data_IF_778142422004
#
_entry.id   IF_778142422004
#
_cell.length_a   1.000
_cell.length_b   1.000
_cell.length_c   1.000
_cell.angle_alpha   90.00
_cell.angle_beta   90.00
_cell.angle_gamma   90.00
#
_symmetry.space_group_name_H-M   'P 1'
#
loop_
_entity.id
_entity.type
_entity.pdbx_description
1 polymer ?
#
# COMPACT_ATOMS: atom_id res chain seq x y z
N UNK A 1 15.60 -17.60 -0.29
CA UNK A 1 15.38 -17.17 0.82
C UNK A 1 15.62 -15.87 1.37
N UNK A 2 14.82 -14.94 1.42
CA UNK A 2 14.77 -13.61 1.72
C UNK A 2 15.14 -13.21 3.34
N UNK A 3 16.18 -13.47 4.21
CA UNK A 3 16.80 -13.07 5.00
C UNK A 3 16.78 -11.87 5.32
N UNK A 4 15.39 -11.55 6.04
CA UNK A 4 15.05 -9.96 6.60
C UNK A 4 16.03 -9.26 7.43
N UNK A 5 17.68 -8.82 6.15
CA UNK A 5 18.52 -7.61 7.58
C UNK A 5 17.94 -6.52 7.44
N UNK A 6 18.12 -5.66 8.58
CA UNK A 6 17.29 -4.90 8.93
C UNK A 6 18.67 -3.63 7.90
N UNK A 7 17.74 -2.67 6.88
CA UNK A 7 18.83 -1.85 6.25
C UNK A 7 19.07 -0.95 7.33
N UNK A 8 20.79 -0.52 7.33
CA UNK A 8 21.02 0.17 8.60
C UNK A 8 21.41 1.65 7.55
N UNK A 9 21.40 1.53 6.27
CA UNK A 9 21.62 2.75 6.13
C UNK A 9 20.20 3.46 5.75
N UNK A 10 20.22 4.80 6.07
CA UNK A 10 18.91 5.59 6.22
C UNK A 10 18.63 5.75 4.60
N UNK A 11 18.93 6.20 3.75
CA UNK A 11 18.93 6.53 2.10
C UNK A 11 18.22 5.22 1.72
N UNK A 12 18.94 3.94 1.37
CA UNK A 12 18.51 3.06 1.17
C UNK A 12 17.12 2.78 1.87
N UNK A 13 16.76 2.93 3.02
CA UNK A 13 15.31 2.72 3.73
C UNK A 13 14.47 3.71 3.43
N UNK A 14 14.61 4.84 2.61
CA UNK A 14 13.54 5.74 2.77
C UNK A 14 13.63 5.40 0.93
N UNK A 15 14.14 5.03 0.23
CA UNK A 15 14.04 4.55 -1.44
C UNK A 15 13.52 3.26 -1.16
N UNK A 16 13.38 2.38 -0.30
CA UNK A 16 12.61 1.27 -0.53
C UNK A 16 11.18 1.60 -0.17
N UNK A 17 10.77 2.34 0.82
CA UNK A 17 10.06 2.85 1.34
C UNK A 17 9.31 3.63 0.41
N UNK A 18 9.77 4.70 -0.79
CA UNK A 18 9.27 5.41 -1.79
C UNK A 18 9.03 4.29 -2.84
N UNK A 19 9.60 3.49 -3.06
CA UNK A 19 9.28 2.24 -3.92
C UNK A 19 8.17 1.63 -3.81
N UNK A 20 7.88 0.82 -2.35
CA UNK A 20 6.91 0.18 -2.00
C UNK A 20 5.66 1.13 -1.89
N UNK A 21 5.52 2.52 -1.77
CA UNK A 21 4.52 3.20 -1.79
C UNK A 21 4.12 3.32 -3.83
N UNK A 22 4.99 3.64 -4.41
CA UNK A 22 4.63 3.66 -5.69
C UNK A 22 4.54 2.56 -5.96
N UNK A 23 4.90 0.61 -5.62
CA UNK A 23 4.21 -0.41 -5.85
C UNK A 23 2.49 -0.03 -5.86
N UNK A 24 2.31 0.07 -4.45
CA UNK A 24 1.08 0.12 -3.80
C UNK A 24 -0.41 0.93 -5.40
N UNK A 25 0.58 2.29 -5.38
CA UNK A 25 -0.13 3.08 -5.63
C UNK A 25 -0.53 2.56 -7.45
N UNK A 26 0.37 2.06 -8.37
CA UNK A 26 0.35 1.74 -9.54
C UNK A 26 -0.79 0.66 -9.17
N UNK A 27 -0.26 -0.45 -8.66
CA UNK A 27 -0.86 -1.22 -8.54
C UNK A 27 -3.08 -1.28 -7.82
N UNK A 28 -2.99 0.08 -7.29
CA UNK A 28 -4.33 0.36 -7.10
C UNK A 28 -5.19 0.96 -8.42
N UNK A 29 -3.94 1.83 -9.07
CA UNK A 29 -4.72 2.34 -10.38
C UNK A 29 -5.26 1.17 -11.42
N UNK A 30 -4.49 0.07 -10.82
CA UNK A 30 -4.64 -1.06 -12.61
C UNK A 30 -5.99 -1.58 -11.65
N UNK A 31 -6.13 -2.28 -10.72
CA UNK A 31 -7.31 -3.03 -10.00
C UNK A 31 -8.34 -2.22 -9.06
N UNK A 32 -7.88 -0.76 -8.97
CA UNK A 32 -9.42 -0.24 -8.47
C UNK A 32 -9.35 0.01 -6.57
N UNK A 33 -9.51 -1.24 -6.53
CA UNK A 33 -9.92 -1.89 -5.01
C UNK A 33 -8.86 -3.07 -4.46
N UNK A 34 -8.31 -3.37 -3.70
CA UNK A 34 -7.80 -4.69 -3.13
C UNK A 34 -7.70 -4.37 -1.50
N UNK A 35 -7.46 -6.00 -1.13
CA UNK A 35 -7.70 -6.20 0.21
C UNK A 35 -6.51 -5.95 0.89
N UNK A 36 -6.06 -6.15 1.95
CA UNK A 36 -4.76 -6.21 2.64
C UNK A 36 -4.03 -7.42 2.49
N UNK A 37 -4.50 -8.54 2.02
CA UNK A 37 -4.00 -9.67 2.12
C UNK A 37 -3.40 -9.64 1.01
N UNK A 38 -4.07 -9.29 -0.43
CA UNK A 38 -3.41 -9.27 -1.67
C UNK A 38 -2.33 -7.92 -1.72
N UNK A 39 -2.36 -6.65 -1.29
CA UNK A 39 -1.33 -5.93 -1.03
C UNK A 39 -0.11 -6.27 0.19
N UNK A 40 -0.20 -7.43 0.85
CA UNK A 40 0.98 -8.52 1.54
C UNK A 40 1.77 -8.82 0.83
N UNK A 41 0.57 -9.72 -0.59
CA UNK A 41 1.63 -10.09 -1.41
C UNK A 41 2.27 -9.60 -2.57
N UNK A 42 1.71 -8.72 -2.68
CA UNK A 42 2.24 -7.63 -3.96
C UNK A 42 4.06 -7.02 -3.14
N UNK A 43 3.58 -7.21 -2.16
CA UNK A 43 5.16 -6.18 -1.00
C UNK A 43 6.08 -7.45 -0.97
N UNK A 44 5.84 -8.61 -0.78
CA UNK A 44 5.94 -9.56 0.01
C UNK A 44 6.79 -9.44 1.54
N UNK A 45 5.65 -8.75 2.15
CA UNK A 45 5.30 -8.97 3.51
C UNK A 45 4.93 -9.73 4.05
N UNK A 46 5.86 -10.80 5.13
CA UNK A 46 5.42 -11.58 6.10
C UNK A 46 5.07 -11.17 7.47
N UNK A 47 4.92 -9.81 7.81
CA UNK A 47 4.29 -9.42 9.03
C UNK A 47 3.52 -8.30 8.33
N UNK A 48 2.18 -8.43 9.27
CA UNK A 48 1.24 -7.28 8.74
C UNK A 48 1.46 -5.19 8.95
N UNK A 49 2.23 -5.63 9.97
CA UNK A 49 2.81 -4.15 10.78
C UNK A 49 3.32 -3.18 9.61
N UNK A 50 4.51 -3.55 8.64
CA UNK A 50 5.12 -2.96 7.86
C UNK A 50 4.28 -2.49 7.04
N UNK A 51 2.63 -3.38 6.56
CA UNK A 51 2.04 -2.67 5.32
C UNK A 51 1.10 -1.86 6.33
N UNK A 52 0.93 -1.81 7.40
CA UNK A 52 -0.29 -0.73 8.07
C UNK A 52 0.25 0.41 7.80
N UNK A 53 1.91 0.61 8.45
CA UNK A 53 2.00 2.11 8.11
C UNK A 53 2.72 2.40 6.95
N UNK A 54 2.93 1.70 5.80
CA UNK A 54 2.73 2.52 4.41
C UNK A 54 1.32 2.53 4.27
N UNK A 55 0.43 2.15 4.24
CA UNK A 55 -1.17 2.19 3.92
C UNK A 55 -1.56 3.53 5.01
N UNK A 56 -1.22 3.92 6.38
CA UNK A 56 -1.57 4.78 7.08
C UNK A 56 -1.27 6.37 6.61
N UNK A 57 0.26 5.72 5.72
CA UNK A 57 1.69 7.02 5.34
C UNK A 57 0.51 7.66 4.14
N UNK A 58 0.30 6.37 2.99
CA UNK A 58 -0.73 6.60 1.98
C UNK A 58 -1.95 7.52 1.92
N UNK A 59 -2.76 6.90 2.97
CA UNK A 59 -3.37 7.52 3.02
C UNK A 59 -3.81 9.08 3.66
N UNK A 60 -2.81 9.21 4.60
CA UNK A 60 -2.48 10.15 5.22
C UNK A 60 -1.98 11.64 3.69
N UNK A 61 -1.23 11.29 3.13
CA UNK A 61 -1.06 12.07 1.54
C UNK A 61 -2.22 11.92 0.64
N UNK A 62 -3.34 11.11 1.53
CA UNK A 62 -4.55 11.36 0.66
C UNK A 62 -4.38 10.40 -0.51
N UNK A 63 -4.01 9.81 -1.02
CA UNK A 63 -3.43 9.08 -2.19
C UNK A 63 -4.19 7.64 -2.52
N UNK A 64 -4.70 7.44 -1.18
CA UNK A 64 -5.84 5.90 -0.71
C UNK A 64 -6.44 5.83 0.16
N UNK A 65 -7.86 5.34 0.13
CA UNK A 65 -8.59 5.18 0.86
C UNK A 65 -9.52 4.23 1.65
N UNK A 66 -9.18 3.87 2.58
CA UNK A 66 -10.22 2.42 3.16
C UNK A 66 -11.64 2.97 3.10
N UNK A 67 -12.06 1.61 2.46
CA UNK A 67 -13.95 1.45 2.68
C UNK A 67 -14.13 0.32 3.67
N UNK A 68 -14.36 0.27 4.33
CA UNK A 68 -15.97 -0.94 5.14
C UNK A 68 -16.63 -1.34 4.57
N UNK A 69 -16.91 -2.22 3.76
CA UNK A 69 -18.01 -2.84 3.51
C UNK A 69 -18.42 -3.97 4.47
N UNK A 70 -19.94 -3.73 4.84
CA UNK A 70 -21.16 -4.97 5.88
C UNK A 70 -21.22 -6.05 4.55
N UNK A 71 -20.30 -6.76 5.27
CA UNK A 71 -21.40 -8.13 4.40
C UNK A 71 -21.85 -9.22 5.20
N UNK A 72 -22.43 -10.53 4.59
CA UNK A 72 -23.46 -11.25 5.75
C UNK A 72 -22.23 -11.94 6.37
N UNK A 73 -21.20 -12.08 5.70
CA UNK A 73 -20.11 -12.81 6.66
C UNK A 73 -19.31 -12.28 7.41
N UNK A 74 -19.45 -10.70 7.41
CA UNK A 74 -18.80 -9.77 8.49
C UNK A 74 -18.73 -8.63 8.10
N UNK A 75 -17.41 -7.68 8.18
CA UNK A 75 -16.71 -6.84 7.53
C UNK A 75 -15.46 -6.95 6.72
N UNK A 76 -15.59 -6.80 5.02
CA UNK A 76 -14.87 -6.38 4.38
C UNK A 76 -13.82 -5.14 4.58
N UNK A 77 -13.13 -4.95 4.46
CA UNK A 77 -11.90 -3.81 4.39
C UNK A 77 -11.29 -4.07 3.19
N UNK A 78 -11.42 -2.80 2.34
CA UNK A 78 -10.82 -2.75 0.92
C UNK A 78 -10.52 -1.26 0.99
N UNK A 79 -8.69 -1.08 0.00
CA UNK A 79 -8.19 -0.18 -0.11
C UNK A 79 -8.10 -0.04 -1.33
N UNK A 80 -8.62 1.40 -1.95
CA UNK A 80 -8.83 2.02 -3.24
C UNK A 80 -7.63 3.16 -3.75
N UNK A 81 -7.32 3.26 -4.87
CA UNK A 81 -7.25 4.58 -5.14
C UNK A 81 -7.86 6.23 -5.22
N UNK A 82 -7.51 6.92 -4.95
CA UNK A 82 -8.53 8.49 -4.75
C UNK A 82 -8.20 8.93 -6.03
N UNK A 83 -8.92 10.10 -6.59
CA UNK A 83 -8.63 11.05 -7.89
C UNK A 83 -7.52 11.81 -7.30
N UNK A 84 -6.64 12.29 -6.12
CA UNK A 84 -5.51 12.37 -6.26
C UNK A 84 -4.17 11.65 -6.43
N UNK A 85 -4.86 10.59 -6.12
CA UNK A 85 -3.67 9.59 -5.98
C UNK A 85 -3.47 8.75 -7.76
N UNK A 86 -4.49 8.97 -8.30
CA UNK A 86 -4.28 8.99 -9.60
C UNK A 86 -4.19 9.66 -10.81
N UNK A 87 -4.46 11.56 -10.40
CA UNK A 87 -3.61 12.42 -10.73
C UNK A 87 -2.24 12.82 -10.64
N UNK A 88 -1.47 11.83 -9.86
CA UNK A 88 -0.29 12.45 -8.98
C UNK A 88 0.53 11.24 -9.73
N UNK A 89 -0.23 10.21 -10.68
CA UNK A 89 0.87 8.97 -11.91
C UNK A 89 0.67 9.67 -13.16
N UNK A 90 -0.13 11.23 -13.61
CA UNK A 90 -0.24 11.41 -14.77
C UNK A 90 0.83 12.42 -14.94
N UNK A 91 1.26 12.98 -13.86
CA UNK A 91 2.38 13.54 -14.24
C UNK A 91 3.76 13.68 -14.16
N UNK A 92 3.83 12.11 -13.94
CA UNK A 92 5.16 11.83 -14.86
C UNK A 92 5.74 11.21 -16.45
#
# INVERSE_FOLDING_TARGET
MNTQFLIQDKTERYQRNADNMQCVVQFLIQETYSTISNLMVLLNYQKRQPLDRLLAKLKGLGFIKKYELQTQNGKLALWGITDLGLAQNQQK
#
